data_IF_064187869980
#
_entry.id   IF_064187869980
#
_cell.length_a   1.000
_cell.length_b   1.000
_cell.length_c   1.000
_cell.angle_alpha   90.00
_cell.angle_beta   90.00
_cell.angle_gamma   90.00
#
_symmetry.space_group_name_H-M   'P 1'
#
loop_
_entity.id
_entity.type
_entity.pdbx_description
1 polymer ?
#
# COMPACT_ATOMS: atom_id res chain seq x y z
N UNK A 1 -16.89 3.31 19.17
CA UNK A 1 -16.96 4.85 19.24
C UNK A 1 -15.18 5.33 18.57
N UNK A 2 -14.24 4.51 19.54
CA UNK A 2 -13.21 4.91 18.90
C UNK A 2 -12.95 5.00 17.75
N UNK A 3 -12.48 3.46 16.76
CA UNK A 3 -12.81 3.44 15.68
C UNK A 3 -13.07 4.92 14.67
N UNK A 4 -14.01 5.17 14.70
CA UNK A 4 -14.76 5.70 13.83
C UNK A 4 -14.35 6.91 13.57
N UNK A 5 -14.16 7.39 15.19
CA UNK A 5 -13.49 8.79 15.47
C UNK A 5 -12.27 8.85 14.89
N UNK A 6 -11.28 7.90 14.76
CA UNK A 6 -9.91 7.65 14.27
C UNK A 6 -10.34 8.06 12.31
N UNK A 7 -11.37 6.99 11.83
CA UNK A 7 -11.48 7.30 10.81
C UNK A 7 -11.87 8.78 10.07
N UNK A 8 -12.94 9.57 10.95
CA UNK A 8 -13.58 10.69 10.75
C UNK A 8 -12.21 12.12 10.04
N UNK A 9 -11.18 11.43 11.79
CA UNK A 9 -10.40 12.68 11.92
C UNK A 9 -9.13 12.31 11.17
N UNK A 10 -9.00 11.87 10.61
CA UNK A 10 -8.24 11.36 9.34
C UNK A 10 -8.65 12.11 8.23
N UNK A 11 -9.89 11.75 7.41
CA UNK A 11 -10.85 12.11 6.68
C UNK A 11 -11.08 13.74 6.57
N UNK A 12 -11.30 13.97 7.71
CA UNK A 12 -11.26 15.77 8.18
C UNK A 12 -9.92 16.28 7.55
N UNK A 13 -8.74 16.02 7.55
CA UNK A 13 -7.37 16.24 7.11
C UNK A 13 -7.27 15.97 6.18
N UNK A 14 -8.41 15.55 5.09
CA UNK A 14 -7.81 14.95 3.54
C UNK A 14 -7.23 14.10 3.72
N UNK A 15 -6.72 13.24 4.13
CA UNK A 15 -5.81 11.64 4.71
C UNK A 15 -6.58 10.64 4.05
N UNK A 16 -6.26 9.79 3.46
CA UNK A 16 -7.12 8.68 2.66
C UNK A 16 -6.60 7.73 4.06
N UNK A 17 -7.24 6.29 4.11
CA UNK A 17 -7.18 5.51 5.14
C UNK A 17 -6.52 4.45 4.01
N UNK A 18 -5.61 3.50 4.89
CA UNK A 18 -5.33 1.87 4.24
C UNK A 18 -5.73 1.19 6.13
N UNK A 19 -5.73 -0.17 5.08
CA UNK A 19 -6.11 -1.21 6.75
C UNK A 19 -5.49 -2.47 6.09
N UNK A 20 -5.48 -3.14 7.59
CA UNK A 20 -4.60 -4.02 7.92
C UNK A 20 -5.97 -4.93 8.74
N UNK A 21 -6.86 -5.85 8.31
CA UNK A 21 -7.47 -6.66 9.66
C UNK A 21 -6.42 -8.25 9.79
N UNK A 22 -6.31 -8.11 10.99
CA UNK A 22 -5.73 -9.29 11.45
C UNK A 22 -6.37 -10.16 12.77
N UNK A 23 -6.05 -11.71 12.57
CA UNK A 23 -6.86 -12.52 13.37
C UNK A 23 -6.17 -12.71 14.72
N UNK A 24 -4.83 -12.68 14.75
CA UNK A 24 -3.59 -13.33 15.57
C UNK A 24 -3.04 -11.82 15.50
N UNK A 25 -2.82 -11.22 16.99
CA UNK A 25 -2.34 -10.20 17.70
C UNK A 25 -0.96 -11.03 18.24
N UNK A 26 -0.05 -11.03 17.98
CA UNK A 26 1.03 -11.30 19.23
C UNK A 26 1.69 -11.01 20.41
N UNK A 27 0.85 -9.26 20.03
CA UNK A 27 1.79 -8.39 20.79
C UNK A 27 0.23 -8.00 21.94
N UNK A 28 -0.81 -8.43 21.65
CA UNK A 28 -2.21 -7.88 21.80
C UNK A 28 -2.40 -8.45 23.29
N UNK A 29 -3.10 -8.19 24.29
CA UNK A 29 -3.61 -8.75 25.26
C UNK A 29 -4.77 -9.22 25.45
N UNK A 30 -5.74 -9.09 24.49
CA UNK A 30 -6.82 -9.48 23.64
C UNK A 30 -6.97 -10.34 22.34
N UNK A 31 -7.86 -11.28 22.34
CA UNK A 31 -8.24 -12.06 21.05
C UNK A 31 -8.20 -10.84 19.95
N UNK A 32 -7.36 -11.09 18.81
CA UNK A 32 -7.65 -10.62 17.65
C UNK A 32 -8.88 -10.82 16.42
N UNK A 33 -9.17 -12.16 17.22
CA UNK A 33 -10.68 -12.88 16.91
C UNK A 33 -11.84 -12.89 17.74
N UNK A 34 -12.44 -11.99 17.49
CA UNK A 34 -14.09 -11.80 18.46
C UNK A 34 -14.60 -13.79 18.78
N UNK A 35 -14.80 -13.66 20.26
CA UNK A 35 -14.99 -14.54 20.94
C UNK A 35 -16.22 -15.36 20.20
N UNK A 36 -17.09 -14.45 19.72
CA UNK A 36 -18.35 -15.13 18.88
C UNK A 36 -18.27 -15.96 17.74
N UNK A 37 -16.69 -15.93 17.39
CA UNK A 37 -16.15 -17.01 16.30
C UNK A 37 -16.30 -18.40 17.01
N UNK A 38 -15.13 -18.40 18.14
CA UNK A 38 -15.15 -19.26 18.79
C UNK A 38 -16.48 -20.24 19.94
N UNK A 39 -17.18 -19.24 19.95
CA UNK A 39 -18.62 -19.76 20.65
C UNK A 39 -19.27 -20.05 19.25
N UNK A 40 -19.19 -20.11 18.37
CA UNK A 40 -20.19 -20.81 17.20
C UNK A 40 -19.23 -22.10 16.70
N UNK A 41 -18.22 -22.12 17.03
CA UNK A 41 -17.93 -23.54 17.16
C UNK A 41 -16.36 -24.01 16.58
N UNK A 42 -15.51 -22.40 16.09
CA UNK A 42 -14.42 -22.81 14.78
C UNK A 42 -13.40 -23.45 16.03
N UNK A 43 -12.76 -24.20 15.71
CA UNK A 43 -11.57 -24.39 15.98
C UNK A 43 -10.58 -23.93 16.16
N UNK A 44 -9.71 -23.61 17.23
CA UNK A 44 -8.31 -23.25 16.87
C UNK A 44 -7.23 -23.46 18.20
N UNK A 45 -6.37 -22.46 18.58
CA UNK A 45 -5.37 -23.03 19.49
C UNK A 45 -4.87 -22.05 19.98
N UNK A 46 -3.99 -22.12 20.83
CA UNK A 46 -3.53 -21.19 22.14
C UNK A 46 -2.34 -20.16 21.34
N UNK A 47 -2.46 -19.06 21.72
CA UNK A 47 -1.55 -18.09 21.06
C UNK A 47 -0.25 -17.82 21.98
N UNK A 48 0.61 -17.99 21.73
CA UNK A 48 1.67 -17.30 22.93
C UNK A 48 2.52 -16.20 22.34
N UNK A 49 2.62 -15.44 23.36
CA UNK A 49 4.13 -14.70 23.13
C UNK A 49 5.13 -15.25 22.53
N UNK A 50 5.71 -14.62 21.40
CA UNK A 50 7.31 -15.00 20.50
C UNK A 50 8.27 -14.47 21.59
N UNK A 51 7.90 -13.44 22.05
CA UNK A 51 9.04 -13.07 22.95
C UNK A 51 9.01 -13.43 24.69
N UNK A 52 8.09 -14.18 24.80
CA UNK A 52 7.99 -14.45 26.52
C UNK A 52 7.16 -15.58 26.92
N UNK A 53 7.77 -16.67 26.31
CA UNK A 53 6.91 -18.30 26.24
C UNK A 53 6.38 -18.19 27.28
N UNK A 54 6.69 -17.56 28.83
CA UNK A 54 6.50 -17.64 29.60
C UNK A 54 4.95 -17.46 30.28
N UNK A 55 4.96 -16.17 29.80
CA UNK A 55 4.16 -15.37 29.40
C UNK A 55 2.37 -16.42 28.72
N UNK A 56 2.23 -17.46 29.19
CA UNK A 56 0.22 -17.86 28.49
C UNK A 56 -0.48 -16.48 28.55
N UNK A 57 -0.22 -16.03 27.79
CA UNK A 57 -1.41 -15.36 26.86
C UNK A 57 -2.98 -16.43 26.71
N UNK A 58 -3.89 -16.61 27.31
CA UNK A 58 -4.97 -17.52 27.01
C UNK A 58 -5.46 -16.77 25.53
N UNK A 59 -4.92 -16.05 24.82
CA UNK A 59 -5.36 -15.63 23.67
C UNK A 59 -5.26 -16.61 22.52
N UNK A 60 -7.02 -16.68 21.88
CA UNK A 60 -7.08 -17.82 21.21
C UNK A 60 -7.11 -17.28 19.51
N UNK A 61 -6.81 -18.22 19.12
CA UNK A 61 -6.96 -17.95 17.41
C UNK A 61 -7.03 -19.13 16.35
N UNK A 62 -8.09 -18.74 15.70
CA UNK A 62 -8.73 -20.24 14.56
C UNK A 62 -7.69 -20.26 13.65
N UNK A 63 -7.78 -22.11 13.28
CA UNK A 63 -7.48 -22.62 12.45
C UNK A 63 -7.95 -21.84 11.28
N UNK A 64 -6.93 -21.43 10.21
CA UNK A 64 -7.27 -21.01 9.04
C UNK A 64 -8.07 -21.75 7.58
N UNK A 65 -8.28 -22.75 8.07
CA UNK A 65 -8.90 -24.07 7.00
C UNK A 65 -10.27 -24.19 8.04
N UNK A 66 -10.21 -23.57 9.36
CA UNK A 66 -11.46 -24.05 9.96
C UNK A 66 -13.08 -23.20 9.24
N UNK A 67 -13.90 -24.31 8.71
CA UNK A 67 -15.39 -24.11 8.09
C UNK A 67 -16.14 -23.00 8.86
N UNK A 68 -16.42 -22.76 9.55
CA UNK A 68 -16.95 -22.19 10.84
C UNK A 68 -15.76 -20.38 10.57
N UNK A 69 -14.76 -20.52 11.12
CA UNK A 69 -14.02 -19.57 10.57
C UNK A 69 -13.82 -19.00 9.59
N UNK A 70 -13.92 -19.49 8.23
CA UNK A 70 -14.23 -19.27 7.18
C UNK A 70 -14.90 -18.63 6.85
N UNK A 71 -16.78 -18.92 7.21
CA UNK A 71 -18.08 -18.76 7.56
C UNK A 71 -17.77 -17.07 8.24
N UNK A 72 -17.53 -17.27 9.35
CA UNK A 72 -17.37 -15.91 10.13
C UNK A 72 -16.83 -14.72 9.72
N UNK A 73 -15.58 -14.79 9.30
CA UNK A 73 -14.59 -13.94 8.50
C UNK A 73 -14.87 -13.75 6.85
N UNK A 74 -15.51 -14.68 6.69
CA UNK A 74 -16.03 -14.09 5.05
C UNK A 74 -17.52 -13.39 4.89
N UNK A 75 -17.97 -13.22 6.57
CA UNK A 75 -19.39 -12.35 6.59
C UNK A 75 -18.78 -10.88 6.95
N UNK A 76 -17.88 -11.01 7.67
CA UNK A 76 -16.93 -10.18 8.24
C UNK A 76 -16.14 -8.79 6.67
N UNK A 77 -15.76 -9.91 5.36
CA UNK A 77 -14.69 -9.19 4.87
C UNK A 77 -15.97 -8.26 4.07
N UNK A 78 -16.93 -9.06 3.42
CA UNK A 78 -18.67 -8.58 3.01
C UNK A 78 -19.05 -7.65 3.53
N UNK A 79 -18.93 -7.53 5.04
CA UNK A 79 -19.65 -5.90 5.41
C UNK A 79 -18.48 -4.76 5.37
N UNK A 80 -17.13 -5.39 5.42
CA UNK A 80 -16.00 -4.85 5.61
C UNK A 80 -16.06 -4.06 3.95
N UNK A 81 -16.26 -5.00 2.98
CA UNK A 81 -16.42 -4.10 1.54
C UNK A 81 -17.76 -3.43 1.46
N UNK A 82 -18.56 -3.64 1.76
CA UNK A 82 -19.66 -2.90 1.93
C UNK A 82 -19.19 -1.27 2.05
N UNK A 83 -18.79 -0.98 3.19
CA UNK A 83 -18.59 -0.03 4.06
C UNK A 83 -17.01 0.82 3.52
N UNK A 84 -15.84 -0.20 2.89
CA UNK A 84 -14.90 0.58 2.90
C UNK A 84 -14.45 0.43 1.05
N UNK A 85 -15.25 -0.32 0.23
CA UNK A 85 -14.48 -0.29 -0.98
C UNK A 85 -14.32 1.09 -1.32
N UNK A 86 -14.64 2.06 -1.26
CA UNK A 86 -14.66 3.35 -1.75
C UNK A 86 -12.97 4.19 -1.92
N UNK A 87 -12.71 4.65 -3.10
CA UNK A 87 -11.50 4.56 -2.91
C UNK A 87 -11.08 6.40 -2.91
N UNK A 88 -12.01 6.93 -2.28
CA UNK A 88 -11.86 8.45 -2.42
C UNK A 88 -12.19 8.82 -0.69
N UNK A 89 -11.77 7.29 0.27
CA UNK A 89 -11.82 7.31 1.51
C UNK A 89 -10.45 6.66 1.49
N UNK A 90 -10.27 5.61 1.09
CA UNK A 90 -9.35 4.22 1.40
C UNK A 90 -8.04 4.21 0.04
N UNK A 91 -7.34 4.42 0.57
CA UNK A 91 -6.13 4.21 -0.62
C UNK A 91 -5.89 2.71 -0.98
N UNK A 92 -5.80 1.63 -0.04
CA UNK A 92 -5.54 0.16 0.09
C UNK A 92 -5.72 -0.70 0.79
N UNK A 93 -6.15 -1.75 0.88
CA UNK A 93 -6.32 -2.87 2.08
C UNK A 93 -5.41 -3.97 1.77
N UNK A 94 -4.38 -4.23 2.83
CA UNK A 94 -3.86 -5.48 2.88
C UNK A 94 -4.76 -6.58 3.08
N UNK A 95 -4.79 -7.45 1.93
CA UNK A 95 -5.88 -8.29 1.53
C UNK A 95 -5.44 -9.49 2.05
N UNK A 96 -4.59 -9.97 2.82
CA UNK A 96 -4.33 -11.52 3.04
C UNK A 96 -4.72 -11.89 4.22
N UNK A 97 -4.09 -10.57 5.61
CA UNK A 97 -4.83 -10.85 7.33
C UNK A 97 -4.70 -12.12 7.97
N UNK A 98 -4.19 -13.45 7.76
CA UNK A 98 -3.97 -14.55 7.97
C UNK A 98 -2.66 -14.60 8.61
N UNK A 99 -2.04 -15.38 10.37
CA UNK A 99 -1.13 -15.24 10.77
C UNK A 99 -0.96 -14.38 11.73
N UNK A 100 0.33 -14.43 11.99
CA UNK A 100 0.97 -13.30 13.09
C UNK A 100 0.46 -12.06 12.11
N UNK A 101 0.04 -10.82 12.83
CA UNK A 101 -0.16 -9.61 12.35
C UNK A 101 -0.59 -9.47 11.22
N UNK A 102 -1.40 -10.89 10.52
CA UNK A 102 -1.54 -10.33 8.82
C UNK A 102 -0.87 -10.52 8.23
N UNK A 103 0.32 -10.99 8.02
CA UNK A 103 1.76 -10.93 7.68
C UNK A 103 1.37 -12.40 6.77
N UNK A 104 0.58 -13.68 7.11
CA UNK A 104 0.61 -14.64 6.56
C UNK A 104 2.49 -15.38 7.81
N UNK A 105 2.85 -15.32 8.66
CA UNK A 105 3.96 -15.71 9.17
C UNK A 105 3.36 -16.99 10.40
N UNK A 106 3.78 -17.91 10.35
CA UNK A 106 3.09 -19.08 11.49
C UNK A 106 1.55 -19.47 11.24
N UNK A 107 0.91 -19.16 9.94
CA UNK A 107 -0.44 -19.82 9.69
C UNK A 107 -0.63 -21.07 10.00
N UNK A 108 -1.62 -21.50 11.23
CA UNK A 108 -1.75 -22.61 11.37
C UNK A 108 -3.30 -23.46 10.98
N UNK A 109 -3.30 -24.46 10.28
CA UNK A 109 -4.24 -25.27 10.13
C UNK A 109 -4.83 -26.59 10.55
N UNK A 110 -5.66 -26.68 10.35
CA UNK A 110 -6.08 -28.47 10.69
C UNK A 110 -5.28 -29.45 10.12
N UNK A 111 -5.51 -28.87 8.78
CA UNK A 111 -4.92 -29.95 7.69
C UNK A 111 -3.72 -28.88 7.34
N UNK A 112 -2.58 -29.08 7.37
CA UNK A 112 -1.40 -28.26 6.36
C UNK A 112 -1.56 -28.78 4.90
N UNK A 113 -2.33 -30.06 4.12
CA UNK A 113 -2.84 -29.70 3.08
C UNK A 113 -3.33 -29.02 2.27
N UNK A 114 -4.33 -28.18 3.20
CA UNK A 114 -4.99 -26.45 3.00
C UNK A 114 -4.22 -25.45 3.12
N UNK A 115 -2.91 -25.57 3.22
CA UNK A 115 -2.27 -24.35 2.79
C UNK A 115 -2.33 -23.50 1.72
N UNK A 116 -2.79 -24.05 0.52
CA UNK A 116 -2.79 -23.76 -0.49
C UNK A 116 -4.27 -23.23 -0.81
N UNK A 117 -5.20 -23.88 -0.46
CA UNK A 117 -6.36 -23.79 -0.43
C UNK A 117 -7.17 -22.59 -0.04
N UNK A 118 -6.48 -22.14 1.18
CA UNK A 118 -6.64 -21.17 2.18
C UNK A 118 -6.18 -19.79 1.39
N UNK A 119 -4.90 -19.77 1.53
CA UNK A 119 -4.60 -18.83 0.43
C UNK A 119 -5.07 -18.19 -0.68
N UNK A 120 -5.90 -19.27 -1.41
CA UNK A 120 -6.59 -19.33 -2.57
C UNK A 120 -7.92 -18.18 -2.61
N UNK A 121 -8.16 -19.30 -1.17
CA UNK A 121 -9.38 -18.72 -0.61
C UNK A 121 -9.84 -17.09 -0.07
N UNK A 122 -8.66 -16.78 0.38
CA UNK A 122 -8.49 -15.22 1.24
C UNK A 122 -8.43 -14.35 0.18
N UNK A 123 -7.40 -14.40 -0.57
CA UNK A 123 -7.35 -13.93 -2.28
C UNK A 123 -8.25 -13.49 -2.96
N UNK A 124 -9.21 -14.83 -3.02
CA UNK A 124 -10.36 -15.02 -3.94
C UNK A 124 -11.38 -13.93 -3.52
N UNK A 125 -11.60 -14.13 -1.40
CA UNK A 125 -12.66 -13.63 -0.80
C UNK A 125 -12.54 -11.72 -1.11
N UNK A 126 -11.08 -11.57 -0.69
CA UNK A 126 -10.94 -10.11 -1.30
C UNK A 126 -10.87 -9.55 -2.48
N UNK A 127 -10.56 -9.84 -3.50
CA UNK A 127 -10.82 -10.22 -4.82
C UNK A 127 -12.55 -9.66 -5.13
N UNK A 128 -13.17 -10.63 -4.78
CA UNK A 128 -14.59 -10.46 -5.07
C UNK A 128 -15.40 -9.61 -4.35
N UNK A 129 -14.88 -8.95 -3.48
CA UNK A 129 -15.52 -7.72 -2.41
C UNK A 129 -15.16 -6.45 -2.91
N UNK A 130 -13.54 -6.51 -2.71
CA UNK A 130 -12.97 -4.54 -3.27
C UNK A 130 -13.16 -5.20 -4.99
N UNK A 131 -13.97 -3.94 -5.35
CA UNK A 131 -13.52 -3.99 -6.71
C UNK A 131 -13.19 -2.30 -6.83
N UNK A 132 -13.07 -1.79 -6.29
CA UNK A 132 -12.64 -0.52 -6.55
C UNK A 132 -11.38 0.11 -5.98
N UNK A 133 -11.04 -0.54 -4.48
CA UNK A 133 -9.97 -0.19 -3.53
C UNK A 133 -8.64 -0.82 -4.03
N UNK A 134 -7.86 -0.35 -3.90
CA UNK A 134 -6.67 -1.35 -4.19
C UNK A 134 -6.00 -2.37 -3.34
N UNK A 135 -5.66 -3.45 -4.11
CA UNK A 135 -5.58 -3.96 -3.06
C UNK A 135 -4.16 -5.14 -2.78
N UNK A 136 -3.43 -4.94 -1.46
CA UNK A 136 -1.78 -5.26 -1.41
C UNK A 136 -1.82 -6.90 -1.17
N UNK A 137 -0.85 -7.33 -1.08
CA UNK A 137 -0.56 -8.31 -0.48
C UNK A 137 1.10 -8.32 -0.22
N UNK A 138 1.37 -8.68 1.63
CA UNK A 138 2.68 -8.86 1.68
C UNK A 138 3.20 -10.63 1.01
N UNK A 139 4.15 -9.80 0.59
CA UNK A 139 4.98 -11.57 0.40
C UNK A 139 6.17 -11.83 1.07
N UNK A 140 6.77 -13.50 0.87
CA UNK A 140 7.55 -14.19 1.54
C UNK A 140 6.83 -14.58 3.37
N UNK A 141 5.82 -14.93 2.67
CA UNK A 141 4.66 -15.51 3.67
C UNK A 141 5.12 -17.22 3.65
N UNK A 142 4.87 -18.29 4.12
CA UNK A 142 5.08 -19.37 4.24
C UNK A 142 4.59 -20.18 3.54
N UNK A 143 4.01 -19.69 2.34
CA UNK A 143 3.02 -20.14 1.07
C UNK A 143 4.29 -19.99 0.20
N UNK A 144 5.07 -19.27 -0.06
CA UNK A 144 6.24 -18.98 -0.82
C UNK A 144 5.86 -17.91 -2.18
N UNK A 145 6.48 -17.08 -2.58
CA UNK A 145 6.56 -16.14 -3.27
C UNK A 145 6.10 -16.45 -4.63
N UNK A 146 6.41 -17.50 -5.12
CA UNK A 146 5.85 -18.19 -6.91
C UNK A 146 4.51 -18.34 -6.58
N UNK A 147 3.82 -18.65 -5.35
CA UNK A 147 2.30 -18.83 -5.42
C UNK A 147 1.62 -17.68 -4.59
N UNK A 148 2.19 -16.85 -4.31
CA UNK A 148 1.75 -15.44 -4.37
C UNK A 148 1.52 -15.08 -5.00
N UNK A 149 2.51 -14.85 -6.17
CA UNK A 149 2.54 -14.55 -7.32
C UNK A 149 1.37 -14.40 -8.32
N UNK A 150 1.30 -16.31 -8.29
CA UNK A 150 0.25 -16.68 -9.10
C UNK A 150 -0.85 -16.07 -8.37
N UNK A 151 -1.25 -16.66 -7.16
CA UNK A 151 -2.84 -16.75 -7.02
C UNK A 151 -3.46 -14.83 -6.42
N UNK A 152 -2.33 -14.20 -6.15
CA UNK A 152 -2.52 -12.80 -5.89
C UNK A 152 -2.44 -11.61 -6.75
N UNK A 153 -1.03 -11.82 -7.17
CA UNK A 153 -0.57 -10.93 -8.04
C UNK A 153 -1.03 -10.71 -9.42
N UNK A 154 -0.72 -11.81 -10.24
CA UNK A 154 -0.86 -12.70 -11.81
C UNK A 154 -2.74 -12.46 -11.65
N UNK A 155 -3.59 -13.40 -10.60
CA UNK A 155 -4.91 -13.69 -10.56
C UNK A 155 -5.96 -12.59 -10.79
N UNK A 156 -5.67 -11.91 -9.62
CA UNK A 156 -6.63 -10.37 -9.28
C UNK A 156 -5.64 -9.23 -8.92
N UNK A 157 -4.41 -8.93 -9.21
CA UNK A 157 -3.71 -7.97 -9.83
C UNK A 157 -3.69 -7.21 -8.36
N UNK A 158 -2.93 -7.70 -7.62
CA UNK A 158 -2.73 -7.06 -6.41
C UNK A 158 -1.25 -6.24 -6.61
N UNK A 159 -1.40 -5.49 -5.58
CA UNK A 159 0.29 -5.01 -5.32
C UNK A 159 0.70 -5.30 -5.06
N UNK A 160 2.21 -5.62 -4.30
CA UNK A 160 3.26 -5.92 -3.25
C UNK A 160 2.95 -5.32 -2.12
N UNK A 161 3.41 -5.76 -1.02
CA UNK A 161 3.77 -5.39 0.17
C UNK A 161 4.61 -5.84 0.62
N UNK A 162 5.90 -5.62 1.77
CA UNK A 162 6.44 -6.15 2.31
C UNK A 162 6.88 -5.28 3.91
N UNK A 163 6.67 -6.15 5.02
CA UNK A 163 7.42 -5.81 5.81
C UNK A 163 8.87 -6.29 5.74
N UNK A 164 9.64 -5.46 6.87
CA UNK A 164 10.94 -5.98 7.27
C UNK A 164 12.09 -4.86 7.06
N UNK A 165 11.81 -4.02 5.76
CA UNK A 165 12.70 -2.71 5.59
C UNK A 165 13.57 -1.99 6.56
N UNK A 166 14.98 -2.10 6.54
CA UNK A 166 15.88 -2.03 7.61
C UNK A 166 16.06 -2.88 8.24
N UNK A 167 15.71 -4.26 8.42
CA UNK A 167 15.93 -5.50 8.89
C UNK A 167 17.30 -6.00 7.84
N UNK A 168 17.69 -7.00 8.79
CA UNK A 168 18.98 -7.77 8.06
C UNK A 168 17.92 -8.87 7.12
N UNK A 169 17.11 -9.78 7.46
CA UNK A 169 16.56 -10.37 6.91
C UNK A 169 15.97 -9.59 5.34
N UNK A 170 15.75 -8.43 5.08
CA UNK A 170 15.47 -7.61 3.88
C UNK A 170 16.67 -7.16 2.78
N UNK A 171 17.08 -8.63 2.35
CA UNK A 171 18.00 -8.67 1.24
C UNK A 171 17.79 -8.25 0.19
N UNK A 172 19.51 -8.70 -0.67
CA UNK A 172 18.82 -8.41 -2.34
C UNK A 172 17.87 -9.27 -2.74
N UNK A 173 17.71 -10.52 -2.41
CA UNK A 173 16.41 -11.43 -2.74
C UNK A 173 14.85 -11.03 -3.06
N UNK A 174 15.03 -10.05 -1.50
CA UNK A 174 13.20 -9.32 -1.42
C UNK A 174 13.38 -7.99 -2.71
N UNK A 175 15.00 -7.61 -2.72
CA UNK A 175 14.82 -6.14 -3.65
C UNK A 175 14.32 -6.93 -4.99
N UNK A 176 15.10 -8.18 -5.45
CA UNK A 176 15.00 -8.41 -6.81
C UNK A 176 13.81 -9.05 -7.44
N UNK A 177 12.85 -9.26 -6.53
CA UNK A 177 11.46 -9.83 -6.46
C UNK A 177 10.18 -8.70 -6.78
N UNK A 178 10.54 -7.31 -5.72
CA UNK A 178 10.20 -6.46 -5.78
C UNK A 178 10.69 -5.59 -7.41
N UNK A 179 11.28 -5.61 -7.91
CA UNK A 179 11.98 -4.95 -9.01
C UNK A 179 11.68 -6.04 -10.25
N UNK A 180 11.45 -7.42 -10.22
CA UNK A 180 10.51 -8.26 -11.07
C UNK A 180 9.39 -7.74 -11.40
N UNK A 181 8.66 -7.27 -10.60
CA UNK A 181 7.18 -6.72 -10.87
C UNK A 181 7.13 -5.18 -11.39
N UNK A 182 8.21 -4.42 -11.26
CA UNK A 182 8.55 -2.95 -10.77
C UNK A 182 8.42 -2.88 -12.80
N UNK A 183 7.65 -1.95 -13.49
CA UNK A 183 7.02 -0.90 -13.15
C UNK A 183 5.49 -1.32 -12.76
N UNK A 184 5.43 -2.84 -12.90
CA UNK A 184 4.02 -3.36 -13.55
C UNK A 184 2.99 -2.96 -11.79
N UNK A 185 3.82 -3.37 -11.25
CA UNK A 185 3.40 -3.47 -9.40
C UNK A 185 3.67 -2.22 -8.60
N UNK A 186 2.78 -1.65 -8.10
CA UNK A 186 3.14 -0.88 -7.04
C UNK A 186 3.76 -1.38 -5.51
N UNK A 187 4.83 -0.77 -4.49
CA UNK A 187 5.30 -1.51 -3.61
C UNK A 187 4.69 -0.47 -2.36
N UNK A 188 4.18 -1.17 -1.37
CA UNK A 188 4.03 -0.68 -0.06
C UNK A 188 5.44 -1.24 0.86
N UNK A 189 5.82 -0.41 1.61
CA UNK A 189 6.89 -0.75 2.22
C UNK A 189 6.48 -0.38 3.83
N UNK A 190 6.57 -0.93 4.68
CA UNK A 190 7.15 -1.32 5.95
C UNK A 190 8.62 -1.67 7.05
N UNK A 191 8.39 -0.76 7.96
CA UNK A 191 9.50 -1.21 8.51
C UNK A 191 9.28 -2.04 9.44
N UNK A 192 10.72 -2.28 9.78
CA UNK A 192 10.75 -3.88 10.35
C UNK A 192 10.67 -3.96 11.98
N UNK A 193 11.40 -2.50 12.47
CA UNK A 193 11.60 -2.15 14.06
C UNK A 193 10.47 -0.54 14.65
N UNK A 194 10.16 -0.92 15.67
CA UNK A 194 9.20 -0.11 16.16
C UNK A 194 10.13 0.26 17.26
N UNK A 195 10.04 1.82 17.59
CA UNK A 195 10.54 2.57 18.35
C UNK A 195 11.36 4.19 17.80
N UNK A 196 12.60 4.27 19.05
CA UNK A 196 13.38 5.25 18.17
C UNK A 196 13.14 6.37 19.18
N UNK A 197 12.41 5.86 19.84
CA UNK A 197 11.52 7.07 21.05
C UNK A 197 12.75 6.92 22.60
N UNK A 198 13.26 6.20 22.58
CA UNK A 198 14.30 5.75 23.73
C UNK A 198 15.87 6.54 23.34
N UNK A 199 16.63 7.36 24.01
CA UNK A 199 17.89 7.98 23.87
C UNK A 199 18.70 7.17 24.10
N UNK A 200 18.93 5.69 24.00
CA UNK A 200 19.25 4.49 23.80
C UNK A 200 18.48 3.54 22.87
N UNK A 201 19.67 3.42 21.27
CA UNK A 201 19.23 2.20 20.60
C UNK A 201 19.49 0.79 21.48
N UNK A 202 18.10 0.30 21.80
CA UNK A 202 18.22 -1.10 21.84
C UNK A 202 18.11 -2.02 20.80
N UNK A 203 18.63 -2.81 20.31
CA UNK A 203 18.60 -3.55 19.19
C UNK A 203 17.83 -4.65 19.45
N UNK A 204 16.35 -5.02 19.01
CA UNK A 204 15.52 -5.89 18.80
C UNK A 204 16.03 -7.05 19.21
N UNK A 205 17.55 -7.08 18.53
CA UNK A 205 17.85 -8.48 17.88
C UNK A 205 19.11 -8.97 18.41
N UNK A 206 18.99 -9.25 19.45
CA UNK A 206 20.76 -10.24 20.27
C UNK A 206 21.10 -11.17 19.43
N UNK A 207 20.83 -11.35 18.50
CA UNK A 207 21.10 -12.00 17.04
C UNK A 207 22.55 -11.44 16.68
N UNK A 208 23.89 -11.98 16.74
CA UNK A 208 25.32 -11.71 16.96
C UNK A 208 25.62 -11.12 15.69
N UNK A 209 24.59 -11.71 14.58
CA UNK A 209 24.57 -11.02 13.22
C UNK A 209 24.13 -9.78 12.75
N UNK A 210 23.67 -9.51 13.57
CA UNK A 210 22.45 -8.27 13.48
C UNK A 210 23.53 -7.09 14.97
N UNK A 211 23.90 -7.19 16.13
CA UNK A 211 24.39 -6.50 16.88
C UNK A 211 25.43 -5.29 16.24
N UNK A 212 26.06 -5.61 15.20
CA UNK A 212 27.34 -4.73 15.17
C UNK A 212 26.58 -4.18 13.39
N UNK A 213 25.47 -3.93 13.14
CA UNK A 213 24.66 -3.68 11.88
C UNK A 213 24.61 -2.72 12.03
N UNK A 214 23.60 -2.10 12.76
CA UNK A 214 23.29 -0.67 13.50
C UNK A 214 23.78 -0.49 15.07
N UNK A 215 24.39 0.72 14.70
CA UNK A 215 24.80 1.11 16.19
C UNK A 215 23.90 2.48 16.40
N UNK A 216 22.56 3.06 15.85
CA UNK A 216 22.08 3.96 16.47
C UNK A 216 20.76 3.53 15.48
N UNK A 217 19.97 4.72 16.06
CA UNK A 217 18.51 4.63 15.37
C UNK A 217 18.55 5.36 13.89
N UNK A 218 19.66 5.85 14.08
CA UNK A 218 19.93 6.93 12.96
C UNK A 218 20.29 5.87 11.45
N UNK A 219 21.66 4.76 12.23
CA UNK A 219 21.83 3.73 10.74
C UNK A 219 20.76 2.90 10.91
N UNK A 220 19.32 2.45 11.61
CA UNK A 220 18.55 1.92 11.26
C UNK A 220 17.63 2.38 10.23
N UNK A 221 17.33 3.35 10.67
CA UNK A 221 16.26 4.89 9.75
C UNK A 221 16.84 4.62 8.32
N UNK A 222 18.56 5.17 7.99
CA UNK A 222 18.81 5.40 7.22
C UNK A 222 19.12 3.68 6.01
N UNK A 223 19.07 2.96 6.61
CA UNK A 223 18.84 1.25 5.89
C UNK A 223 17.90 1.44 5.50
N UNK A 224 16.66 1.32 6.25
CA UNK A 224 15.52 1.35 5.96
C UNK A 224 14.90 2.35 4.32
N UNK A 225 15.50 3.67 5.05
CA UNK A 225 14.96 4.62 3.53
C UNK A 225 15.81 4.18 2.60
N UNK A 226 17.07 3.87 2.28
CA UNK A 226 17.91 2.87 1.51
C UNK A 226 17.20 1.79 1.06
N UNK A 227 16.29 0.94 1.37
CA UNK A 227 15.87 -0.20 1.28
C UNK A 227 14.08 0.57 0.77
N UNK A 228 13.68 1.05 1.19
CA UNK A 228 12.77 1.87 0.10
C UNK A 228 12.74 2.29 -1.26
N UNK A 229 14.07 3.32 -0.87
CA UNK A 229 14.04 3.89 -2.31
C UNK A 229 14.69 2.75 -3.63
N UNK A 230 15.40 1.55 -2.98
CA UNK A 230 15.64 0.86 -4.39
C UNK A 230 15.23 -0.36 -4.63
N UNK A 231 13.91 -0.35 -3.72
CA UNK A 231 12.44 -1.18 -3.82
C UNK A 231 11.05 -0.46 -4.82
N UNK A 232 11.62 0.75 -5.17
CA UNK A 232 10.80 1.58 -5.64
C UNK A 232 9.02 1.89 -5.11
N UNK A 233 9.33 2.13 -3.41
CA UNK A 233 8.66 2.09 -2.73
C UNK A 233 7.23 3.64 -2.94
N UNK A 234 6.62 3.16 -2.81
CA UNK A 234 5.16 4.17 -2.91
C UNK A 234 4.77 4.81 -1.79
N UNK A 235 4.91 3.88 -0.54
CA UNK A 235 4.53 4.25 0.54
C UNK A 235 5.47 3.63 1.75
N UNK A 236 6.07 4.90 2.62
CA UNK A 236 7.33 4.25 3.70
C UNK A 236 6.15 4.80 4.94
N UNK A 237 5.76 3.79 5.57
CA UNK A 237 5.04 3.96 6.86
C UNK A 237 5.46 3.98 8.00
N UNK A 238 4.65 5.31 9.02
CA UNK A 238 4.94 5.77 9.59
C UNK A 238 3.81 5.28 11.31
N UNK A 239 3.88 4.14 10.91
CA UNK A 239 2.98 3.46 11.66
C UNK A 239 2.03 4.18 13.05
N UNK A 240 3.00 4.85 14.11
CA UNK A 240 2.40 5.10 15.18
C UNK A 240 3.21 6.15 16.05
N UNK A 241 2.95 6.36 17.10
CA UNK A 241 3.44 7.49 17.62
C UNK A 241 4.78 7.85 17.75
N UNK A 242 5.09 6.79 18.39
CA UNK A 242 6.87 6.22 18.99
C UNK A 242 7.37 6.48 17.79
N UNK A 243 6.89 5.43 16.45
CA UNK A 243 7.93 5.33 15.26
C UNK A 243 7.84 6.69 14.43
N UNK A 244 6.95 7.02 14.50
CA UNK A 244 7.19 8.36 13.74
C UNK A 244 7.48 9.72 14.17
N UNK A 245 7.83 9.60 16.06
CA UNK A 245 8.94 10.74 16.55
C UNK A 245 10.18 9.88 16.67
N UNK A 246 10.27 8.71 16.73
CA UNK A 246 11.74 8.25 16.55
C UNK A 246 12.36 8.71 15.01
N UNK A 247 11.26 8.44 13.86
CA UNK A 247 12.12 9.12 12.27
C UNK A 247 11.96 10.62 12.13
N UNK A 248 11.47 11.59 13.10
CA UNK A 248 11.59 12.86 13.10
C UNK A 248 12.42 13.16 13.86
N UNK A 249 13.22 12.48 15.33
CA UNK A 249 14.43 12.86 15.97
C UNK A 249 15.18 12.21 15.11
N UNK A 250 15.61 11.33 14.65
CA UNK A 250 16.64 10.47 14.53
C UNK A 250 17.11 10.66 12.43
N UNK A 251 16.63 10.90 12.18
CA UNK A 251 16.03 10.57 10.49
C UNK A 251 15.50 11.61 9.73
N UNK A 252 15.04 12.83 10.45
CA UNK A 252 13.90 14.18 9.64
C UNK A 252 14.76 14.17 8.32
N UNK A 253 15.81 14.31 7.86
CA UNK A 253 15.91 14.87 6.33
C UNK A 253 15.80 13.69 5.56
N UNK A 254 15.68 12.30 6.00
CA UNK A 254 15.31 11.46 5.17
C UNK A 254 13.96 11.40 5.09
N UNK A 255 13.02 11.49 5.80
CA UNK A 255 11.45 11.85 5.78
C UNK A 255 10.91 12.87 4.83
N UNK A 256 11.78 14.31 4.75
CA UNK A 256 11.60 15.12 3.88
C UNK A 256 12.72 14.76 2.42
N UNK A 257 13.36 13.75 2.49
CA UNK A 257 13.92 13.28 1.20
C UNK A 257 12.38 11.99 0.73
N UNK A 258 12.08 11.40 1.44
CA UNK A 258 11.47 10.49 0.94
C UNK A 258 9.88 11.35 0.82
N UNK A 259 9.54 12.45 0.86
CA UNK A 259 8.49 12.82 0.17
C UNK A 259 8.62 13.77 -0.70
N UNK A 260 9.71 14.06 -1.06
CA UNK A 260 10.26 14.27 -2.96
C UNK A 260 10.63 13.46 -3.70
N UNK A 261 10.91 12.37 -2.90
CA UNK A 261 11.76 11.49 -4.04
C UNK A 261 11.13 9.97 -3.60
N UNK A 262 10.39 9.61 -2.96
CA UNK A 262 9.47 8.09 -2.59
C UNK A 262 8.22 8.47 -3.70
N UNK A 263 7.47 7.59 -3.71
CA UNK A 263 6.26 7.17 -4.16
C UNK A 263 6.33 7.60 -5.77
N UNK A 264 4.99 8.00 -6.33
CA UNK A 264 5.22 8.76 -7.47
C UNK A 264 5.08 10.42 -7.69
N UNK A 265 5.68 11.10 -8.18
CA UNK A 265 5.97 12.57 -8.43
C UNK A 265 5.42 13.37 -9.64
N UNK A 266 4.29 12.90 -10.24
CA UNK A 266 3.90 13.54 -11.56
C UNK A 266 4.04 14.70 -11.94
N UNK A 267 5.14 15.34 -12.70
CA UNK A 267 5.18 16.97 -12.66
C UNK A 267 4.89 16.93 -14.01
N UNK A 268 3.90 18.12 -15.21
CA UNK A 268 4.12 18.89 -16.29
C UNK A 268 5.03 19.60 -16.03
N UNK A 269 6.46 19.31 -17.17
CA UNK A 269 7.71 19.89 -17.50
C UNK A 269 7.87 20.54 -18.52
N UNK A 270 7.11 20.54 -19.20
CA UNK A 270 6.73 21.66 -21.01
C UNK A 270 5.43 21.17 -21.16
N UNK A 271 4.78 22.82 -21.35
CA UNK A 271 3.17 22.55 -22.11
C UNK A 271 3.52 23.28 -23.41
N UNK A 272 2.95 22.86 -24.33
CA UNK A 272 3.48 23.80 -25.73
C UNK A 272 2.02 24.26 -26.31
N UNK A 273 1.06 24.95 -26.45
CA UNK A 273 -0.08 25.19 -27.23
C UNK A 273 -0.07 26.57 -28.11
N UNK A 274 -1.09 26.74 -29.21
CA UNK A 274 -0.98 28.03 -30.08
C UNK A 274 -1.80 28.88 -29.14
N UNK A 275 -1.06 30.71 -29.20
CA UNK A 275 -1.68 31.93 -28.80
C UNK A 275 -3.22 32.30 -28.92
N UNK A 276 -3.15 31.52 -30.12
CA UNK A 276 -4.73 32.11 -30.53
C UNK A 276 -4.72 30.82 -31.58
N UNK A 277 -6.44 30.56 -31.35
CA UNK A 277 -7.13 29.80 -32.65
C UNK A 277 -8.37 29.54 -32.57
N UNK A 278 -8.96 30.01 -33.69
CA UNK A 278 -10.35 29.95 -34.56
C UNK A 278 -11.23 29.26 -34.00
N UNK A 279 -12.54 29.45 -33.67
CA UNK A 279 -13.39 28.83 -33.29
C UNK A 279 -13.82 27.83 -34.42
N UNK A 280 -14.42 26.53 -33.76
CA UNK A 280 -14.05 25.62 -34.62
C UNK A 280 -12.73 24.96 -35.10
N UNK A 281 -11.88 25.44 -35.19
CA UNK A 281 -10.38 24.36 -35.51
C UNK A 281 -9.76 24.28 -34.51
N UNK A 282 -8.96 23.38 -35.05
CA UNK A 282 -8.32 22.51 -34.24
C UNK A 282 -7.70 22.90 -32.91
N UNK A 283 -7.48 23.19 -31.81
CA UNK A 283 -6.37 23.22 -30.84
C UNK A 283 -5.61 22.08 -30.29
N UNK A 284 -4.06 22.03 -30.93
CA UNK A 284 -3.40 21.27 -30.71
C UNK A 284 -2.50 21.70 -29.12
N UNK A 285 -2.22 20.62 -28.58
CA UNK A 285 -1.40 20.67 -27.18
C UNK A 285 -0.08 19.38 -27.10
N UNK A 286 1.29 20.03 -27.49
CA UNK A 286 1.97 19.30 -26.77
C UNK A 286 2.44 19.24 -25.53
N UNK A 287 2.37 17.99 -24.67
CA UNK A 287 3.04 18.12 -23.14
C UNK A 287 3.69 17.29 -22.87
N UNK A 288 5.20 17.25 -21.80
CA UNK A 288 5.97 16.37 -21.55
C UNK A 288 5.63 16.72 -20.08
N UNK A 289 5.76 15.43 -19.33
CA UNK A 289 5.67 14.40 -17.83
C UNK A 289 6.86 13.90 -17.51
N UNK A 290 7.08 14.50 -15.68
CA UNK A 290 8.29 13.65 -15.54
C UNK A 290 7.47 13.35 -14.40
N UNK A 291 7.94 11.84 -13.91
CA UNK A 291 7.78 10.92 -12.42
C UNK A 291 8.90 11.61 -12.06
N UNK A 292 9.14 12.46 -10.98
CA UNK A 292 10.22 12.61 -10.05
C UNK A 292 10.48 11.27 -8.84
N UNK A 293 9.93 11.00 -8.44
CA UNK A 293 9.86 10.14 -7.53
C UNK A 293 9.96 8.61 -8.26
N UNK A 294 10.95 7.77 -7.15
CA UNK A 294 11.40 6.24 -7.53
C UNK A 294 9.52 5.21 -7.27
N UNK A 295 8.69 5.42 -6.85
CA UNK A 295 7.80 5.02 -7.75
C UNK A 295 7.09 4.89 -8.54
N UNK A 296 5.42 3.92 -8.60
CA UNK A 296 5.13 4.39 -9.67
C UNK A 296 3.20 4.60 -9.46
N UNK A 297 3.02 5.00 -10.63
CA UNK A 297 1.43 5.11 -10.78
C UNK A 297 1.09 4.04 -10.96
N UNK A 298 -0.19 3.41 -10.04
CA UNK A 298 -1.14 1.97 -10.41
C UNK A 298 -2.22 2.10 -11.36
N UNK A 299 -2.20 3.12 -12.21
CA UNK A 299 -3.33 3.25 -13.20
C UNK A 299 -3.47 2.13 -13.84
N UNK A 300 -2.57 1.04 -13.98
CA UNK A 300 -2.67 -0.08 -14.70
C UNK A 300 -3.90 -0.98 -14.12
N UNK A 301 -3.66 -0.87 -13.18
CA UNK A 301 -4.17 -1.85 -12.09
C UNK A 301 -5.63 -1.93 -12.48
N UNK A 302 -6.27 -2.96 -12.23
CA UNK A 302 -7.74 -3.95 -12.35
C UNK A 302 -9.05 -2.79 -12.21
N UNK A 303 -8.16 -2.15 -10.56
CA UNK A 303 -9.29 -1.51 -9.72
C UNK A 303 -9.46 -0.15 -10.35
N UNK A 304 -8.27 0.22 -10.93
CA UNK A 304 -8.24 1.65 -11.32
C UNK A 304 -8.83 2.17 -12.98
N UNK A 305 -8.43 0.70 -13.56
CA UNK A 305 -8.31 0.89 -14.89
C UNK A 305 -8.40 2.00 -15.56
N UNK A 306 -7.14 2.52 -15.63
CA UNK A 306 -6.42 3.74 -16.55
C UNK A 306 -7.62 4.92 -16.34
N UNK A 307 -8.16 4.96 -15.14
CA UNK A 307 -8.82 5.87 -15.11
C UNK A 307 -8.85 7.65 -14.46
N UNK A 308 -7.11 7.42 -14.46
CA UNK A 308 -6.33 9.06 -14.35
C UNK A 308 -5.98 9.35 -15.85
N UNK A 309 -6.15 10.47 -16.37
CA UNK A 309 -5.90 10.98 -17.41
C UNK A 309 -4.96 12.34 -17.35
N UNK A 310 -4.44 12.92 -18.04
CA UNK A 310 -3.95 14.18 -17.92
C UNK A 310 -5.08 14.93 -19.03
N UNK A 311 -6.04 15.67 -18.34
CA UNK A 311 -6.84 16.82 -19.04
C UNK A 311 -6.35 18.25 -18.80
N UNK A 312 -6.74 19.01 -20.05
CA UNK A 312 -6.44 20.56 -19.59
C UNK A 312 -7.62 21.03 -19.82
N UNK A 313 -7.79 22.35 -19.26
CA UNK A 313 -9.27 23.27 -18.91
C UNK A 313 -8.97 24.37 -19.76
N UNK A 314 -9.85 24.82 -20.27
CA UNK A 314 -9.93 26.27 -20.97
C UNK A 314 -10.87 26.46 -20.16
N UNK A 315 -10.36 27.50 -19.35
CA UNK A 315 -11.02 28.59 -18.15
C UNK A 315 -11.87 29.67 -18.23
N UNK A 316 -12.95 30.58 -18.09
CA UNK A 316 -13.04 31.55 -18.24
C UNK A 316 -12.44 32.30 -17.35
N UNK A 317 -11.58 33.47 -17.48
CA UNK A 317 -10.58 34.19 -17.17
C UNK A 317 -11.24 35.18 -15.65
N UNK A 318 -12.83 35.51 -15.56
CA UNK A 318 -13.09 35.78 -14.37
C UNK A 318 -13.57 34.75 -13.38
N UNK A 319 -14.62 34.36 -13.73
CA UNK A 319 -15.04 33.00 -12.93
C UNK A 319 -14.15 32.26 -12.52
N UNK A 320 -13.41 31.17 -13.38
CA UNK A 320 -12.76 30.36 -13.22
C UNK A 320 -13.14 28.99 -13.77
N UNK A 321 -14.49 29.38 -14.42
CA UNK A 321 -15.72 28.33 -14.60
C UNK A 321 -14.61 27.72 -15.63
N UNK A 322 -15.15 26.11 -15.62
CA UNK A 322 -14.53 24.89 -16.83
C UNK A 322 -15.20 25.56 -18.15
N UNK A 323 -14.99 26.34 -19.34
CA UNK A 323 -16.07 25.83 -20.36
C UNK A 323 -15.84 24.78 -21.27
N UNK A 324 -14.45 24.60 -21.41
CA UNK A 324 -13.99 23.25 -22.29
C UNK A 324 -12.72 22.85 -21.40
N UNK A 325 -13.17 21.32 -21.95
CA UNK A 325 -11.74 20.50 -21.01
C UNK A 325 -11.52 19.35 -22.06
N UNK A 326 -10.09 19.02 -22.54
CA UNK A 326 -9.31 18.91 -23.64
C UNK A 326 -8.82 17.38 -22.71
N UNK A 327 -9.09 15.97 -23.14
CA UNK A 327 -8.27 15.31 -22.49
C UNK A 327 -7.43 14.07 -23.14
N UNK A 328 -6.16 13.77 -22.75
CA UNK A 328 -5.28 13.49 -23.77
C UNK A 328 -5.80 11.92 -23.01
N UNK A 329 -6.30 11.07 -24.16
CA UNK A 329 -6.60 9.60 -23.54
C UNK A 329 -5.03 8.37 -23.78
N UNK A 330 -4.50 9.24 -24.87
CA UNK A 330 -3.03 8.36 -24.78
C UNK A 330 -1.78 8.57 -23.67
N UNK A 331 -2.08 9.24 -22.83
CA UNK A 331 -1.08 10.04 -21.62
C UNK A 331 -1.42 9.12 -20.04
N UNK A 332 -0.58 8.00 -20.20
CA UNK A 332 -0.86 6.86 -19.79
C UNK A 332 0.42 7.40 -17.86
N UNK A 333 -0.25 7.45 -17.07
CA UNK A 333 0.82 7.81 -15.79
C UNK A 333 1.11 6.63 -15.62
N UNK A 334 0.52 5.28 -15.49
CA UNK A 334 1.83 4.06 -15.35
C UNK A 334 2.82 3.96 -15.97
N UNK A 335 3.10 4.39 -16.93
CA UNK A 335 4.07 4.33 -17.75
C UNK A 335 5.66 4.78 -17.33
N UNK A 336 5.10 6.33 -16.27
CA UNK A 336 5.63 7.19 -15.93
C UNK A 336 6.89 6.96 -15.06
N UNK A 337 8.53 6.72 -15.55
CA UNK A 337 9.11 6.35 -14.32
C UNK A 337 10.09 7.65 -14.29
N UNK A 338 10.81 7.10 -13.05
CA UNK A 338 12.03 8.43 -12.68
C UNK A 338 13.25 7.97 -13.98
N UNK A 339 13.49 9.10 -14.03
CA UNK A 339 14.77 9.54 -15.00
C UNK A 339 14.06 9.34 -16.43
N UNK A 340 13.08 9.13 -16.62
CA UNK A 340 12.58 9.05 -18.30
C UNK A 340 11.09 9.80 -18.36
N UNK A 341 11.00 11.01 -19.01
CA UNK A 341 10.35 12.54 -19.57
C UNK A 341 9.64 11.46 -20.42
N UNK A 342 7.99 11.74 -20.14
CA UNK A 342 7.11 11.31 -21.60
C UNK A 342 6.29 12.56 -22.21
N UNK A 343 6.69 12.40 -23.57
CA UNK A 343 5.87 13.39 -24.53
C UNK A 343 4.81 12.67 -25.41
N UNK A 344 3.96 13.59 -25.22
CA UNK A 344 2.61 13.29 -25.65
C UNK A 344 1.98 14.58 -26.58
N UNK A 345 0.82 14.33 -27.06
CA UNK A 345 0.58 15.50 -27.97
C UNK A 345 -1.16 15.05 -27.93
N UNK A 346 -1.88 15.95 -27.84
CA UNK A 346 -3.65 15.99 -27.83
C UNK A 346 -3.76 16.82 -28.71
N UNK A 347 -5.12 16.73 -29.71
CA UNK A 347 -6.19 18.19 -30.14
C UNK A 347 -7.65 17.62 -29.68
N UNK A 348 -7.97 19.07 -29.92
CA UNK A 348 -9.44 18.79 -29.54
C UNK A 348 -10.21 19.91 -30.72
N UNK A 349 -11.18 20.10 -31.46
CA UNK A 349 -11.70 20.74 -31.48
C UNK A 349 -12.55 21.97 -30.67
N UNK A 350 -12.01 23.62 -31.07
CA UNK A 350 -12.84 24.10 -29.92
C UNK A 350 -14.12 24.67 -30.10
N UNK A 351 -14.98 24.62 -29.04
CA UNK A 351 -16.51 24.64 -28.90
C UNK A 351 -16.79 26.04 -28.09
N UNK A 352 -16.23 26.86 -27.98
CA UNK A 352 -16.07 27.53 -27.37
C UNK A 352 -16.23 28.86 -27.49
N UNK A 353 -16.89 30.13 -27.27
CA UNK A 353 -17.11 31.36 -28.11
C UNK A 353 -15.61 32.33 -28.23
N UNK A 354 -15.75 32.96 -29.23
CA UNK A 354 -14.17 33.81 -29.37
C UNK A 354 -13.88 34.27 -27.79
N UNK A 355 -13.15 34.49 -27.02
CA UNK A 355 -12.50 35.02 -25.74
C UNK A 355 -11.13 34.84 -25.37
N UNK A 356 -10.99 35.19 -24.07
CA UNK A 356 -10.14 34.34 -23.52
C UNK A 356 -9.93 33.52 -22.86
N UNK A 357 -9.00 32.52 -23.01
CA UNK A 357 -9.34 31.41 -21.65
C UNK A 357 -7.94 30.83 -20.91
#
# INVERSE_FOLDING_TARGET
ENFKALIQGALDRGLKLAFRVYIDGQDNIHNGTPDFVREAGAKGYAVHKLWDPANENNNWTPYADDPVFQEKFGNFIRAFAKEFDNPEQVDFIDAYNLGWWGEGHHVQYLNNNNKFKVYQWITDLYAENFKNVLLVVNFGTEIGFEYEKRLAIDKHDFLTRRDGIGSYWFQDAEVNIINSLFPLKAFIAEGCYWGGNSDSYQPWNTDPLYADKFKSWSDFYAQAYKDAIRGHANTLDLREATETRGWITHAKDLVKDFISNGGYRLTPIQIEYPVSVQMGNTLSIKHIWRNSGVGVCPNNNKRWNYKYKVSFALLDPESHEIKQRITDENAEPSAWIKGTDKTYKTSESLIVPAGQY
#
